data_IF_193773587277
#
_entry.id   IF_193773587277
#
_cell.length_a   1.000
_cell.length_b   1.000
_cell.length_c   1.000
_cell.angle_alpha   90.00
_cell.angle_beta   90.00
_cell.angle_gamma   90.00
#
_symmetry.space_group_name_H-M   'P 1'
#
loop_
_entity.id
_entity.type
_entity.pdbx_description
1 polymer ?
#
# COMPACT_ATOMS: atom_id res chain seq x y z
N UNK A 1 -19.90 2.93 -12.08
CA UNK A 1 -19.76 2.75 -10.45
C UNK A 1 -17.74 2.00 -9.76
N UNK A 2 -16.92 1.39 -10.87
CA UNK A 2 -16.19 0.85 -10.74
C UNK A 2 -15.12 2.59 -10.68
N UNK A 3 -15.59 3.30 -11.78
CA UNK A 3 -14.96 4.39 -11.83
C UNK A 3 -14.90 5.48 -10.43
N UNK A 4 -15.54 5.92 -10.21
CA UNK A 4 -16.24 6.20 -8.98
C UNK A 4 -15.55 6.21 -7.57
N UNK A 5 -15.60 4.73 -7.38
CA UNK A 5 -15.00 3.92 -6.42
C UNK A 5 -13.59 4.09 -6.40
N UNK A 6 -12.67 4.08 -7.55
CA UNK A 6 -11.39 4.66 -7.79
C UNK A 6 -10.66 5.79 -7.64
N UNK A 7 -11.69 6.71 -8.29
CA UNK A 7 -11.51 8.33 -7.58
C UNK A 7 -11.46 8.43 -6.32
N UNK A 8 -13.01 7.71 -5.51
CA UNK A 8 -12.90 7.99 -4.34
C UNK A 8 -11.85 7.56 -3.23
N UNK A 9 -11.37 6.10 -4.08
CA UNK A 9 -9.93 5.40 -3.57
C UNK A 9 -8.86 6.52 -3.36
N UNK A 10 -8.89 7.43 -4.67
CA UNK A 10 -7.82 8.29 -4.54
C UNK A 10 -7.40 9.40 -3.81
N UNK A 11 -8.48 9.86 -3.38
CA UNK A 11 -8.80 11.08 -2.98
C UNK A 11 -8.75 10.82 -1.44
N UNK A 12 -8.99 9.48 -0.88
CA UNK A 12 -8.98 8.95 0.03
C UNK A 12 -7.90 8.48 0.85
N UNK A 13 -6.43 8.18 -0.47
CA UNK A 13 -5.47 8.14 -0.13
C UNK A 13 -4.41 9.04 -0.22
N UNK A 14 -4.83 10.34 -0.90
CA UNK A 14 -4.52 11.57 -0.77
C UNK A 14 -4.44 12.52 0.70
N UNK A 15 -5.63 12.03 1.22
CA UNK A 15 -6.15 12.57 2.52
C UNK A 15 -5.30 11.59 3.66
N UNK A 16 -5.34 10.62 3.54
CA UNK A 16 -4.38 9.44 4.41
C UNK A 16 -2.67 10.19 4.53
N UNK A 17 -2.31 10.10 3.28
CA UNK A 17 -0.84 10.35 2.98
C UNK A 17 -0.35 11.95 3.60
N UNK A 18 -1.65 12.89 3.86
CA UNK A 18 -1.20 14.44 3.94
C UNK A 18 -1.33 13.90 5.75
N UNK A 19 -2.30 13.08 6.51
CA UNK A 19 -2.58 12.57 7.63
C UNK A 19 -1.42 12.27 8.63
N UNK A 20 -0.71 11.52 7.30
CA UNK A 20 0.79 10.44 7.73
C UNK A 20 1.52 11.11 7.75
N UNK A 21 1.71 12.35 7.15
CA UNK A 21 2.77 13.10 7.07
C UNK A 21 2.93 14.02 8.36
N UNK A 22 1.50 14.53 8.71
CA UNK A 22 1.59 15.27 9.73
C UNK A 22 1.61 14.52 11.01
N UNK A 23 1.08 13.65 11.30
CA UNK A 23 1.44 12.68 12.10
C UNK A 23 2.59 11.95 12.60
N UNK A 24 3.50 12.02 11.46
CA UNK A 24 5.13 11.97 11.54
C UNK A 24 5.96 12.73 11.83
N UNK A 25 5.02 14.44 12.27
CA UNK A 25 5.70 15.68 12.48
C UNK A 25 5.86 15.52 13.52
N UNK A 26 7.54 15.76 13.86
CA UNK A 26 7.72 15.40 15.66
C UNK A 26 7.48 14.39 16.34
N UNK A 27 7.12 13.31 15.42
CA UNK A 27 7.05 11.98 16.24
C UNK A 27 8.06 10.78 15.67
N UNK A 28 8.29 10.14 16.41
CA UNK A 28 8.51 8.35 15.91
C UNK A 28 7.77 7.69 14.70
N UNK A 29 8.63 7.53 14.22
CA UNK A 29 8.68 6.32 13.05
C UNK A 29 7.61 5.26 13.55
N UNK A 30 8.21 4.44 14.32
CA UNK A 30 7.85 2.98 14.78
C UNK A 30 6.42 3.34 15.45
N UNK A 31 6.25 3.89 16.42
CA UNK A 31 5.00 4.25 17.16
C UNK A 31 4.04 4.64 16.46
N UNK A 32 4.47 5.19 15.30
CA UNK A 32 3.20 5.95 14.11
C UNK A 32 2.62 4.62 13.49
N UNK A 33 3.76 4.12 13.11
CA UNK A 33 3.33 2.91 12.28
C UNK A 33 2.48 1.90 13.25
N UNK A 34 3.01 1.45 14.40
CA UNK A 34 2.44 0.70 15.20
C UNK A 34 1.11 0.87 15.48
N UNK A 35 0.72 2.44 15.95
CA UNK A 35 -0.39 2.69 16.15
C UNK A 35 -1.64 3.03 14.65
N UNK A 36 -0.88 2.64 13.43
CA UNK A 36 -1.61 2.69 12.38
C UNK A 36 -2.53 1.29 12.16
N UNK A 37 -1.37 0.42 12.69
CA UNK A 37 -1.50 -1.15 12.12
C UNK A 37 -2.58 -1.41 13.45
N UNK A 38 -2.38 -1.11 14.38
CA UNK A 38 -3.57 -1.03 15.60
C UNK A 38 -4.72 -0.53 15.10
N UNK A 39 -4.82 0.16 14.65
CA UNK A 39 -6.32 0.65 14.45
C UNK A 39 -6.87 0.12 13.31
N UNK A 40 -6.26 -0.02 12.48
CA UNK A 40 -6.32 -0.94 11.14
C UNK A 40 -7.25 -2.64 11.72
N UNK A 41 -6.24 -2.92 12.61
CA UNK A 41 -6.83 -4.38 12.99
C UNK A 41 -7.82 -4.34 14.19
N UNK A 42 -7.82 -3.47 15.07
CA UNK A 42 -9.54 -3.06 15.51
C UNK A 42 -10.26 -2.53 14.64
N UNK A 43 -10.07 -2.70 13.86
CA UNK A 43 -11.40 -1.99 12.60
C UNK A 43 -11.97 -3.75 11.91
N UNK A 44 -11.03 -4.22 11.46
CA UNK A 44 -11.27 -5.59 10.89
C UNK A 44 -11.51 -6.53 11.86
N UNK A 45 -10.90 -6.50 13.38
CA UNK A 45 -11.25 -7.48 14.23
C UNK A 45 -12.69 -7.98 14.76
N UNK A 46 -13.91 -7.26 14.44
CA UNK A 46 -14.86 -8.19 14.33
C UNK A 46 -15.34 -9.08 13.13
N UNK A 47 -15.07 -8.19 12.15
CA UNK A 47 -14.90 -9.84 10.79
C UNK A 47 -14.53 -10.41 10.94
N UNK A 48 -12.85 -10.53 11.17
CA UNK A 48 -12.22 -11.66 11.84
C UNK A 48 -12.90 -12.78 12.77
N UNK A 49 -13.07 -12.34 13.93
CA UNK A 49 -14.16 -12.47 15.05
C UNK A 49 -15.36 -13.32 14.77
N UNK A 50 -15.95 -12.66 13.41
CA UNK A 50 -17.25 -13.41 13.11
C UNK A 50 -17.43 -14.55 12.33
N UNK A 51 -16.03 -14.64 11.58
CA UNK A 51 -15.70 -15.58 10.34
C UNK A 51 -15.41 -16.76 11.21
N UNK A 52 -14.29 -16.18 11.93
CA UNK A 52 -13.53 -17.43 12.74
C UNK A 52 -14.80 -18.55 13.84
N UNK A 53 -15.61 -17.85 14.31
CA UNK A 53 -16.09 -18.42 15.28
C UNK A 53 -17.80 -18.68 14.67
N UNK A 54 -17.97 -18.54 13.34
CA UNK A 54 -18.89 -18.74 12.56
C UNK A 54 -20.35 -17.86 12.90
N UNK A 55 -19.96 -16.81 13.78
CA UNK A 55 -20.92 -15.69 14.48
C UNK A 55 -22.23 -15.02 13.02
N UNK A 56 -22.04 -15.18 11.56
CA UNK A 56 -22.42 -14.78 10.56
C UNK A 56 -23.14 -13.11 10.73
N UNK A 57 -22.20 -12.16 11.69
CA UNK A 57 -22.43 -10.64 12.04
C UNK A 57 -22.50 -9.81 10.55
N UNK A 58 -21.56 -10.64 9.18
CA UNK A 58 -21.43 -9.91 8.28
C UNK A 58 -21.57 -10.56 6.71
N UNK A 59 -22.44 -11.72 7.19
CA UNK A 59 -22.21 -13.09 6.12
C UNK A 59 -23.24 -12.17 5.35
N UNK A 60 -23.78 -10.89 5.08
CA UNK A 60 -24.45 -10.30 3.67
C UNK A 60 -23.65 -9.12 3.67
N UNK A 61 -22.90 -8.32 4.14
CA UNK A 61 -21.99 -7.36 4.07
C UNK A 61 -20.96 -7.50 3.34
N UNK A 62 -20.68 -5.93 2.95
CA UNK A 62 -19.09 -6.39 2.21
C UNK A 62 -17.49 -6.66 2.64
N UNK A 63 -17.85 -6.72 4.04
CA UNK A 63 -17.11 -7.77 5.08
C UNK A 63 -16.98 -8.98 5.15
N UNK A 64 -17.73 -9.71 4.61
CA UNK A 64 -18.39 -11.16 4.97
C UNK A 64 -16.58 -11.76 4.25
N UNK A 65 -16.15 -12.61 5.03
CA UNK A 65 -15.08 -13.80 4.77
C UNK A 65 -15.60 -14.65 5.48
N UNK A 66 -14.42 -15.33 5.02
CA UNK A 66 -14.62 -17.30 5.13
C UNK A 66 -13.04 -17.31 6.41
N UNK A 67 -12.80 -18.17 7.52
CA UNK A 67 -11.65 -18.85 8.18
C UNK A 67 -11.13 -19.35 6.81
N UNK A 68 -10.04 -19.02 7.64
CA UNK A 68 -8.54 -19.08 6.21
C UNK A 68 -7.95 -20.54 6.54
N UNK A 69 -7.49 -21.23 5.27
CA UNK A 69 -6.73 -22.48 5.68
C UNK A 69 -5.19 -21.85 5.95
N UNK A 70 -4.17 -23.25 6.39
CA UNK A 70 -2.99 -22.87 7.33
C UNK A 70 -2.01 -22.15 5.86
N UNK A 71 -2.68 -22.53 4.90
CA UNK A 71 -1.68 -21.96 3.43
C UNK A 71 -2.01 -20.82 3.24
N UNK A 72 -3.73 -20.08 3.40
CA UNK A 72 -4.19 -19.03 3.54
C UNK A 72 -3.20 -17.59 4.35
N UNK A 73 -3.23 -18.59 5.46
CA UNK A 73 -2.71 -17.46 6.65
C UNK A 73 -1.34 -17.32 6.21
N UNK A 74 -0.07 -18.40 5.58
CA UNK A 74 1.09 -18.87 5.13
C UNK A 74 1.54 -17.49 4.29
N UNK A 75 0.62 -17.19 3.42
CA UNK A 75 0.23 -16.34 2.63
C UNK A 75 0.21 -14.78 2.65
N UNK A 76 -0.83 -14.49 3.77
CA UNK A 76 -0.98 -13.19 4.63
C UNK A 76 0.48 -13.41 5.16
N UNK A 77 0.70 -14.24 5.83
CA UNK A 77 2.29 -13.56 6.58
C UNK A 77 3.36 -12.99 5.25
N UNK A 78 3.44 -13.70 4.51
CA UNK A 78 4.11 -13.23 3.53
C UNK A 78 4.43 -12.39 3.03
N UNK A 79 2.84 -11.36 2.68
CA UNK A 79 2.40 -10.14 2.19
C UNK A 79 2.43 -9.31 3.28
N UNK A 80 2.53 -9.62 4.29
CA UNK A 80 2.41 -9.19 6.04
C UNK A 80 4.17 -8.53 5.73
N UNK A 81 5.01 -9.02 5.62
CA UNK A 81 6.73 -9.34 5.79
C UNK A 81 6.81 -7.93 4.67
N UNK A 82 6.52 -7.98 3.31
CA UNK A 82 6.56 -7.01 1.85
C UNK A 82 5.75 -6.18 2.35
N UNK A 83 4.46 -5.98 3.04
CA UNK A 83 3.86 -4.86 2.89
C UNK A 83 4.68 -3.72 4.20
N UNK A 84 5.18 -4.71 4.92
CA UNK A 84 5.69 -4.30 6.43
C UNK A 84 7.13 -3.21 6.19
N UNK A 85 7.80 -4.43 5.16
CA UNK A 85 9.23 -3.86 4.76
C UNK A 85 9.17 -2.32 3.55
N UNK A 86 7.94 -2.22 3.00
CA UNK A 86 7.73 -1.29 2.12
C UNK A 86 7.24 0.18 3.28
N UNK A 87 6.66 -0.30 4.20
CA UNK A 87 6.15 0.93 4.76
C UNK A 87 7.19 1.52 5.87
N UNK A 88 7.77 0.55 6.32
CA UNK A 88 9.47 0.92 7.26
C UNK A 88 9.82 1.95 6.28
N UNK A 89 10.29 1.36 5.23
CA UNK A 89 10.90 2.65 4.09
C UNK A 89 10.15 3.88 3.84
N UNK A 90 8.66 3.48 3.43
CA UNK A 90 8.11 5.08 3.05
C UNK A 90 8.10 5.70 4.12
N UNK A 91 7.71 5.44 5.65
CA UNK A 91 7.38 5.98 6.93
C UNK A 91 8.70 6.57 7.70
N UNK A 92 10.21 6.24 6.87
CA UNK A 92 11.00 7.00 7.25
C UNK A 92 11.64 7.97 6.28
N UNK A 93 11.52 7.83 4.90
CA UNK A 93 11.35 8.61 3.55
C UNK A 93 10.17 10.02 3.81
N UNK A 94 8.93 9.52 3.74
CA UNK A 94 8.38 10.66 4.71
C UNK A 94 8.35 11.20 5.55
N UNK A 95 9.04 10.77 7.07
CA UNK A 95 9.31 11.87 7.93
C UNK A 95 10.70 12.88 7.39
N UNK A 96 11.38 12.83 6.91
CA UNK A 96 12.89 13.67 6.03
C UNK A 96 12.94 14.14 4.87
N UNK A 97 11.67 13.66 4.29
CA UNK A 97 11.41 14.50 2.91
C UNK A 97 10.21 15.50 2.72
N UNK A 98 10.25 16.42 2.24
CA UNK A 98 8.91 17.24 1.69
C UNK A 98 8.22 16.06 1.16
N UNK A 99 6.61 16.17 1.44
CA UNK A 99 5.66 15.64 0.21
C UNK A 99 5.41 15.85 -1.44
N UNK A 100 6.32 16.84 -1.68
CA UNK A 100 6.00 17.17 -3.08
C UNK A 100 7.29 16.43 -3.77
N UNK A 101 8.20 15.35 -2.62
CA UNK A 101 9.35 14.91 -3.60
C UNK A 101 8.59 13.39 -2.92
N UNK A 102 8.30 12.86 -1.84
CA UNK A 102 7.86 11.59 -1.76
C UNK A 102 6.50 11.12 -3.00
N UNK A 103 5.75 12.44 -3.37
CA UNK A 103 4.37 12.08 -3.92
C UNK A 103 4.92 11.44 -5.38
N UNK A 104 5.82 12.01 -6.24
CA UNK A 104 5.98 12.10 -7.64
C UNK A 104 6.98 10.19 -7.38
N UNK A 105 8.05 9.95 -6.46
CA UNK A 105 8.22 9.07 -6.64
C UNK A 105 7.37 7.73 -5.93
N UNK A 106 6.56 7.73 -5.29
CA UNK A 106 5.58 6.95 -4.65
C UNK A 106 4.40 6.85 -5.91
N UNK A 107 4.27 8.28 -7.25
CA UNK A 107 3.34 7.60 -8.06
C UNK A 107 3.76 7.21 -9.38
N UNK A 108 5.05 6.71 -8.98
CA UNK A 108 6.34 5.53 -9.93
C UNK A 108 5.15 4.01 -9.67
N UNK A 109 5.01 3.86 -8.42
CA UNK A 109 4.54 2.36 -7.95
C UNK A 109 3.64 1.77 -9.33
N UNK A 110 2.60 2.38 -9.51
CA UNK A 110 1.74 1.68 -11.18
C UNK A 110 2.40 1.52 -12.01
N UNK A 111 3.71 2.28 -12.33
CA UNK A 111 4.07 1.86 -13.84
C UNK A 111 5.05 0.59 -13.39
N UNK A 112 5.43 0.43 -12.34
CA UNK A 112 6.01 -0.48 -11.74
C UNK A 112 5.39 -1.85 -11.60
N UNK A 113 4.29 -1.59 -11.45
CA UNK A 113 3.20 -2.52 -11.00
C UNK A 113 3.01 -3.00 -11.99
N UNK A 114 2.49 -2.20 -13.54
CA UNK A 114 2.41 -2.54 -14.65
C UNK A 114 3.38 -2.94 -15.58
N UNK A 115 4.57 -2.89 -15.42
CA UNK A 115 5.43 -3.37 -16.01
C UNK A 115 5.56 -4.88 -15.64
N UNK A 116 5.75 -5.02 -14.21
CA UNK A 116 5.71 -6.23 -13.69
C UNK A 116 4.66 -7.29 -13.85
N UNK A 117 3.22 -6.82 -14.38
CA UNK A 117 1.96 -7.58 -14.73
C UNK A 117 2.40 -8.18 -15.75
N UNK A 118 2.86 -7.26 -16.91
CA UNK A 118 3.20 -7.07 -17.95
C UNK A 118 4.55 -9.08 -18.24
N UNK A 119 5.78 -8.51 -17.40
CA UNK A 119 6.54 -9.21 -17.31
C UNK A 119 6.57 -10.95 -17.01
N UNK A 120 5.62 -10.26 -15.28
CA UNK A 120 4.91 -11.97 -14.67
C UNK A 120 4.13 -12.68 -15.53
N UNK A 121 2.89 -11.60 -15.46
CA UNK A 121 1.55 -12.43 -15.54
C UNK A 121 1.56 -12.46 -17.15
N UNK A 122 2.29 -11.89 -18.33
CA UNK A 122 2.20 -11.88 -19.58
C UNK A 122 0.80 -11.44 -19.86
N UNK A 123 0.32 -10.03 -18.76
CA UNK A 123 -0.62 -9.26 -19.61
C UNK A 123 -0.33 -8.18 -20.85
N UNK A 124 -1.71 -8.13 -21.69
CA UNK A 124 -1.54 -7.50 -22.99
C UNK A 124 -2.63 -5.89 -22.37
N UNK A 125 -1.96 -5.24 -22.72
CA UNK A 125 -2.86 -3.86 -22.48
C UNK A 125 -3.48 -3.31 -23.79
N UNK A 126 -4.61 -3.04 -24.09
CA UNK A 126 -5.46 -2.32 -24.82
C UNK A 126 -5.22 -0.89 -24.99
N UNK A 127 -5.52 -0.57 -26.41
CA UNK A 127 -5.07 0.75 -26.58
C UNK A 127 -5.44 1.98 -25.85
N UNK A 128 -6.83 1.40 -25.24
CA UNK A 128 -7.21 2.51 -24.52
C UNK A 128 -6.20 2.63 -22.66
N UNK A 129 -5.67 1.46 -22.89
CA UNK A 129 -4.81 1.04 -21.26
C UNK A 129 -3.64 1.82 -21.60
N UNK A 130 -3.58 1.97 -22.41
CA UNK A 130 -2.02 2.85 -23.37
C UNK A 130 -1.81 4.30 -23.30
N UNK A 131 -2.98 4.49 -23.46
CA UNK A 131 -3.26 5.88 -23.41
C UNK A 131 -3.10 6.65 -21.79
N UNK A 132 -3.98 5.67 -21.27
CA UNK A 132 -3.94 5.51 -19.62
C UNK A 132 -2.08 5.74 -19.23
N UNK A 133 -1.77 4.65 -19.64
CA UNK A 133 -0.67 4.76 -19.06
C UNK A 133 0.49 6.12 -19.81
N UNK A 134 0.40 6.70 -20.71
CA UNK A 134 1.19 7.84 -21.30
C UNK A 134 0.85 9.05 -20.44
N UNK A 135 -0.34 9.30 -20.02
CA UNK A 135 -1.24 10.38 -19.64
C UNK A 135 -0.22 10.49 -18.04
N UNK A 136 -0.74 8.80 -17.42
CA UNK A 136 0.17 8.68 -16.05
C UNK A 136 1.99 9.29 -16.00
N UNK A 137 2.93 9.01 -17.03
CA UNK A 137 3.75 8.98 -17.29
C UNK A 137 4.10 10.33 -17.37
N UNK A 138 3.02 11.29 -18.39
CA UNK A 138 3.54 12.64 -18.34
C UNK A 138 2.73 13.37 -16.87
N UNK A 139 1.91 12.94 -16.04
CA UNK A 139 1.93 13.82 -14.99
C UNK A 139 2.91 13.37 -14.18
N UNK A 140 3.62 12.52 -14.01
CA UNK A 140 4.47 12.54 -13.40
C UNK A 140 5.87 13.19 -13.77
N UNK A 141 6.20 13.09 -14.73
CA UNK A 141 6.84 14.21 -15.29
C UNK A 141 7.06 15.66 -15.16
N UNK A 142 5.15 15.85 -14.91
CA UNK A 142 5.21 17.44 -14.81
C UNK A 142 5.27 17.33 -13.19
N UNK A 143 5.34 16.65 -12.24
CA UNK A 143 5.02 16.55 -11.19
C UNK A 143 6.72 16.88 -10.31
N UNK A 144 7.25 15.48 -11.05
CA UNK A 144 8.74 15.79 -10.68
C UNK A 144 9.43 16.79 -11.08
N UNK A 145 9.25 17.79 -12.29
CA UNK A 145 9.27 18.95 -12.79
C UNK A 145 9.43 19.83 -11.77
N UNK A 146 7.87 19.68 -11.08
CA UNK A 146 7.49 20.90 -10.52
C UNK A 146 8.41 20.91 -8.82
N UNK A 147 8.92 19.60 -8.74
CA UNK A 147 9.30 19.21 -7.39
C UNK A 147 10.97 19.48 -7.22
N UNK A 148 11.77 19.78 -8.11
CA UNK A 148 13.16 20.68 -8.79
C UNK A 148 12.86 21.85 -7.99
N UNK A 149 12.09 22.58 -7.59
CA UNK A 149 12.36 23.75 -7.27
C UNK A 149 12.47 23.82 -5.83
N UNK A 150 12.19 22.94 -4.86
CA UNK A 150 12.51 22.85 -3.30
C UNK A 150 13.95 22.72 -2.74
N UNK A 151 15.15 22.39 -3.68
CA UNK A 151 16.23 23.01 -3.43
C UNK A 151 17.01 21.53 -2.67
N UNK A 152 16.29 20.43 -2.91
CA UNK A 152 16.52 19.30 -2.38
C UNK A 152 17.69 18.66 -3.23
N UNK A 153 18.99 18.39 -2.60
CA UNK A 153 19.80 17.88 -2.99
C UNK A 153 19.97 16.34 -3.69
N UNK A 154 19.57 15.43 -4.75
CA UNK A 154 19.10 14.21 -4.71
C UNK A 154 20.42 13.45 -4.74
N UNK A 155 21.42 13.74 -5.05
CA UNK A 155 22.89 13.12 -5.15
C UNK A 155 23.19 13.25 -3.38
N UNK A 156 23.12 11.64 -2.86
CA UNK A 156 23.75 11.75 -1.45
C UNK A 156 22.71 11.55 -0.89
N UNK A 157 21.77 11.61 -0.59
CA UNK A 157 20.05 11.93 0.14
C UNK A 157 19.94 9.92 0.52
N UNK A 158 20.23 9.87 1.76
CA UNK A 158 19.77 8.22 1.84
C UNK A 158 18.03 8.26 2.53
N UNK A 159 17.44 9.31 2.31
CA UNK A 159 16.26 9.18 2.89
C UNK A 159 15.00 8.95 1.54
N UNK A 160 15.93 9.92 0.24
CA UNK A 160 15.26 9.25 -1.23
C UNK A 160 15.64 7.82 -1.57
N UNK A 161 16.70 7.05 -1.35
CA UNK A 161 16.65 5.76 -1.05
C UNK A 161 15.44 4.87 -0.84
N UNK A 162 15.72 5.36 0.49
CA UNK A 162 14.20 5.04 1.39
C UNK A 162 13.08 5.12 0.44
N UNK A 163 12.48 6.39 0.23
CA UNK A 163 11.67 5.85 -0.17
C UNK A 163 11.38 5.52 -1.86
N UNK A 164 12.76 5.40 -2.52
CA UNK A 164 12.93 4.92 -3.80
C UNK A 164 12.59 2.96 -3.82
N UNK A 165 13.13 2.80 -2.36
CA UNK A 165 12.94 1.58 -1.78
C UNK A 165 11.52 1.25 -1.40
N UNK A 166 10.85 2.11 -0.92
CA UNK A 166 9.72 2.16 -0.32
C UNK A 166 8.49 1.90 -2.17
N UNK A 167 8.74 2.66 -2.47
CA UNK A 167 7.84 2.35 -3.96
C UNK A 167 8.45 1.14 -4.72
N UNK A 168 9.71 0.44 -4.52
CA UNK A 168 9.96 -0.81 -5.49
C UNK A 168 9.38 -1.74 -4.53
N UNK A 169 9.44 -1.96 -3.10
CA UNK A 169 8.63 -2.99 -2.63
C UNK A 169 7.39 -2.74 -2.47
N UNK A 170 7.11 -1.96 -2.56
CA UNK A 170 5.22 -1.82 -2.37
C UNK A 170 5.10 -1.61 -3.71
N UNK A 171 5.59 -1.58 -5.22
CA UNK A 171 5.48 -2.57 -6.08
C UNK A 171 5.20 -3.82 -6.04
N UNK A 172 6.49 -4.67 -5.75
CA UNK A 172 6.68 -5.63 -5.30
C UNK A 172 5.14 -6.49 -4.40
N UNK A 173 4.74 -5.94 -3.78
CA UNK A 173 3.56 -6.02 -3.03
C UNK A 173 2.44 -5.66 -3.89
N UNK A 174 2.42 -4.97 -4.68
CA UNK A 174 0.61 -5.22 -5.40
C UNK A 174 0.78 -6.05 -6.92
N UNK A 175 2.11 -6.53 -6.98
CA UNK A 175 2.30 -7.51 -8.10
C UNK A 175 1.71 -8.78 -6.78
N UNK A 176 1.68 -8.88 -5.78
CA UNK A 176 1.65 -10.07 -5.14
C UNK A 176 0.02 -10.18 -4.34
N UNK A 177 -0.16 -8.61 -4.52
CA UNK A 177 -1.16 -9.09 -3.96
C UNK A 177 -2.43 -9.52 -5.51
N UNK A 178 -2.23 -9.04 -6.66
CA UNK A 178 -2.91 -9.64 -7.52
C UNK A 178 -2.61 -11.15 -7.66
N UNK A 179 -1.27 -11.58 -7.08
CA UNK A 179 -1.23 -13.31 -7.35
C UNK A 179 -1.83 -13.78 -6.15
N UNK A 180 -1.99 -13.86 -5.09
CA UNK A 180 -2.93 -13.86 -3.91
C UNK A 180 -4.47 -13.44 -3.87
N UNK A 181 -4.98 -12.68 -4.78
CA UNK A 181 -6.26 -12.10 -4.86
C UNK A 181 -6.67 -13.21 -5.39
N UNK A 182 -6.18 -13.53 -6.49
CA UNK A 182 -6.79 -14.51 -7.61
C UNK A 182 -7.06 -16.23 -6.97
N UNK A 183 -6.54 -16.13 -5.95
CA UNK A 183 -6.88 -17.50 -4.92
C UNK A 183 -7.41 -17.20 -3.79
N UNK A 184 -7.32 -15.98 -3.01
CA UNK A 184 -8.18 -15.73 -1.71
C UNK A 184 -9.29 -14.98 -1.68
N UNK A 185 -10.13 -14.86 -0.57
CA UNK A 185 -10.85 -13.92 -0.75
C UNK A 185 -10.07 -12.35 -0.24
N UNK A 186 -10.43 -11.23 -1.01
CA UNK A 186 -9.91 -10.13 -0.80
C UNK A 186 -10.15 -9.51 0.57
N UNK A 187 -11.23 -9.87 1.32
CA UNK A 187 -11.31 -9.21 2.20
C UNK A 187 -10.89 -10.07 3.96
N UNK A 188 -10.64 -11.32 3.63
CA UNK A 188 -9.70 -12.31 4.54
C UNK A 188 -8.13 -11.49 4.05
N UNK A 189 -7.80 -11.70 3.01
CA UNK A 189 -6.58 -10.89 2.74
C UNK A 189 -6.14 -10.05 3.66
N UNK A 190 -7.37 -8.74 3.10
CA UNK A 190 -7.52 -7.50 4.03
C UNK A 190 -7.45 -7.26 5.34
N UNK A 191 -7.88 -8.15 5.57
CA UNK A 191 -8.52 -8.28 7.56
C UNK A 191 -7.34 -9.10 7.82
N UNK A 192 -6.88 -10.11 7.67
CA UNK A 192 -5.59 -10.21 8.19
C UNK A 192 -4.42 -9.60 8.51
N UNK A 193 -3.89 -8.98 7.23
CA UNK A 193 -2.71 -8.71 6.95
C UNK A 193 -2.26 -7.56 8.08
N UNK A 194 -3.30 -6.98 8.69
CA UNK A 194 -3.54 -5.86 9.54
C UNK A 194 -2.69 -6.24 10.90
N UNK A 195 -3.39 -7.32 11.66
CA UNK A 195 -2.66 -8.24 12.85
C UNK A 195 -1.64 -8.47 12.80
N UNK A 196 -1.63 -9.32 11.24
CA UNK A 196 -0.17 -10.03 11.14
C UNK A 196 1.07 -8.85 11.54
N UNK A 197 0.82 -7.71 10.47
CA UNK A 197 1.98 -6.76 10.65
C UNK A 197 1.65 -5.92 11.77
N UNK A 198 0.67 -5.56 12.59
CA UNK A 198 0.81 -5.40 14.28
C UNK A 198 2.16 -6.29 14.69
N UNK A 199 1.49 -7.63 14.84
CA UNK A 199 2.07 -8.67 15.63
C UNK A 199 3.62 -8.71 15.22
N UNK A 200 3.74 -8.45 14.16
CA UNK A 200 5.59 -8.16 13.71
C UNK A 200 6.23 -7.08 14.48
N UNK A 201 5.52 -5.76 14.49
CA UNK A 201 6.62 -4.36 14.17
C UNK A 201 6.16 -4.58 16.35
N UNK A 202 4.99 -5.05 17.05
CA UNK A 202 5.68 -5.50 18.09
C UNK A 202 6.55 -6.51 18.78
N UNK A 203 7.37 -6.92 17.83
CA UNK A 203 7.95 -8.38 18.56
C UNK A 203 8.96 -7.72 18.15
N UNK A 204 9.48 -6.60 17.80
CA UNK A 204 10.29 -5.92 18.04
C UNK A 204 10.57 -4.36 18.13
#
# INVERSE_FOLDING_TARGET
MWLTLAFTSAALLGFYDAAKKKALTGNAVLPVLLLNTLFSTLFFLPAILSAEFGLGWFDHTLLATAPGTWEAHALVVLKSAIVLTSWIFGYFGMKHLPITIVGPINATRPVMVLVGAFVIFGERLNAYQWTGVALALVSLFLLSRSSRREGVVFTHNLWILFIALAAVTGAVSGLYDKYIMARLDPVFVQSWYNPVSYTHLRAH
#
